data_IF_829067839721
#
_entry.id   IF_829067839721
#
_cell.length_a   1.000
_cell.length_b   1.000
_cell.length_c   1.000
_cell.angle_alpha   90.00
_cell.angle_beta   90.00
_cell.angle_gamma   90.00
#
_symmetry.space_group_name_H-M   'P 1'
#
loop_
_entity.id
_entity.type
_entity.pdbx_description
1 polymer ?
#
# COMPACT_ATOMS: atom_id res chain seq x y z
N UNK A 1 -5.94 10.20 17.37
CA UNK A 1 -5.84 8.99 16.51
C UNK A 1 -4.63 8.15 16.44
N UNK A 2 -4.30 7.16 16.99
CA UNK A 2 -2.82 6.30 16.99
C UNK A 2 -2.75 5.56 15.42
N UNK A 3 -1.02 5.13 14.73
CA UNK A 3 -0.55 5.08 13.78
C UNK A 3 -0.48 3.69 14.13
N UNK A 4 -0.32 2.99 13.24
CA UNK A 4 -0.69 1.39 13.43
C UNK A 4 0.61 0.80 12.24
N UNK A 5 0.48 1.77 10.93
CA UNK A 5 2.07 1.66 9.97
C UNK A 5 2.92 2.65 9.81
N UNK A 6 3.72 2.49 8.98
CA UNK A 6 4.78 3.13 8.49
C UNK A 6 5.45 2.57 6.96
N UNK A 7 4.78 3.12 5.79
CA UNK A 7 5.46 2.82 4.83
C UNK A 7 6.60 3.91 4.13
N UNK A 8 7.41 3.44 4.07
CA UNK A 8 8.72 4.17 4.10
C UNK A 8 9.50 3.23 2.03
N UNK A 9 10.14 4.40 1.57
CA UNK A 9 10.80 3.50 0.40
C UNK A 9 11.26 2.75 0.35
N UNK A 10 11.32 1.82 -0.30
CA UNK A 10 12.19 0.66 -0.50
C UNK A 10 12.70 -0.13 -1.46
N UNK A 11 13.78 -0.73 -1.87
CA UNK A 11 14.00 -1.05 -2.91
C UNK A 11 13.66 -2.35 -2.53
N UNK A 12 13.41 -2.98 -3.70
CA UNK A 12 13.23 -4.20 -4.32
C UNK A 12 13.49 -5.45 -5.41
N UNK A 13 14.09 -6.30 -5.06
CA UNK A 13 14.68 -7.67 -6.33
C UNK A 13 13.78 -8.83 -5.64
N UNK A 14 13.82 -9.39 -6.58
CA UNK A 14 13.56 -11.20 -6.91
C UNK A 14 14.66 -11.89 -6.85
N UNK A 15 16.10 -11.68 -6.92
CA UNK A 15 17.27 -12.36 -7.62
C UNK A 15 18.10 -11.96 -6.21
N UNK A 16 18.66 -11.05 -6.12
CA UNK A 16 19.26 -10.79 -4.60
C UNK A 16 19.22 -9.49 -4.15
N UNK A 17 20.03 -8.64 -2.84
CA UNK A 17 19.94 -7.88 -2.49
C UNK A 17 19.59 -6.81 -3.01
N UNK A 18 19.03 -5.78 -3.24
CA UNK A 18 19.49 -4.60 -3.88
C UNK A 18 20.31 -3.44 -3.08
N UNK A 19 20.69 -2.44 -3.87
CA UNK A 19 21.18 -1.11 -3.13
C UNK A 19 20.01 -0.90 -2.65
N UNK A 20 20.35 0.54 -1.06
CA UNK A 20 19.84 1.18 -1.02
C UNK A 20 19.08 2.13 -1.78
N UNK A 21 17.43 2.54 -1.72
CA UNK A 21 16.83 3.19 -2.58
C UNK A 21 18.07 4.86 -2.83
N UNK A 22 17.79 4.74 -4.05
CA UNK A 22 19.19 6.29 -4.76
C UNK A 22 17.73 7.19 -4.68
N UNK A 23 18.19 8.22 -4.76
CA UNK A 23 17.38 9.77 -4.87
C UNK A 23 16.57 9.42 -5.68
N UNK A 24 14.94 9.63 -4.38
CA UNK A 24 13.58 9.53 -5.11
C UNK A 24 12.72 10.39 -4.73
N UNK A 25 11.14 10.78 -5.43
CA UNK A 25 10.36 11.70 -4.97
C UNK A 25 9.38 10.83 -4.33
N UNK A 26 9.43 9.51 -3.66
CA UNK A 26 8.30 8.57 -3.20
C UNK A 26 8.63 8.94 -1.76
N UNK A 27 7.04 9.61 -0.91
CA UNK A 27 6.88 9.94 0.36
C UNK A 27 7.26 8.53 1.25
N UNK A 28 7.74 8.35 2.69
CA UNK A 28 7.01 8.20 3.60
C UNK A 28 5.71 8.27 4.19
N UNK A 29 5.28 7.16 4.50
CA UNK A 29 3.49 7.56 5.02
C UNK A 29 3.20 6.77 6.38
N UNK A 30 3.05 7.64 6.90
CA UNK A 30 1.89 7.12 8.32
C UNK A 30 0.13 7.05 8.21
N UNK A 31 0.02 5.49 8.42
CA UNK A 31 -1.29 4.87 8.71
C UNK A 31 -2.03 4.99 9.75
N UNK A 32 -3.17 5.40 9.78
CA UNK A 32 -4.25 4.95 10.44
C UNK A 32 -5.44 4.12 9.96
N UNK A 33 -5.86 3.25 11.19
CA UNK A 33 -7.35 2.36 11.05
C UNK A 33 -8.11 3.64 10.39
N UNK A 34 -9.07 3.29 9.41
CA UNK A 34 -9.68 4.63 9.00
C UNK A 34 -11.19 3.67 8.69
N UNK A 35 -12.00 3.65 9.44
CA UNK A 35 -13.62 3.52 8.57
C UNK A 35 -14.92 4.75 8.19
N UNK A 36 -15.59 4.10 7.37
CA UNK A 36 -16.83 4.76 7.05
C UNK A 36 -17.59 4.80 8.08
N UNK A 37 -17.55 6.27 8.42
CA UNK A 37 -18.95 6.59 9.61
C UNK A 37 -19.87 6.65 9.82
N UNK A 38 -20.36 6.27 10.77
CA UNK A 38 -21.82 5.67 11.56
C UNK A 38 -22.49 6.70 11.04
N UNK A 39 -23.81 6.56 10.12
CA UNK A 39 -24.73 7.00 10.00
C UNK A 39 -24.50 7.91 8.87
N UNK A 40 -23.53 7.62 7.79
CA UNK A 40 -23.56 7.60 6.46
C UNK A 40 -23.20 6.77 5.46
N UNK A 41 -23.69 6.75 4.01
CA UNK A 41 -23.85 6.09 3.36
C UNK A 41 -22.38 5.00 3.04
N UNK A 42 -22.48 3.65 3.30
CA UNK A 42 -22.11 2.06 3.21
C UNK A 42 -20.95 2.64 2.00
N UNK A 43 -19.59 1.72 2.52
CA UNK A 43 -18.90 1.97 0.59
C UNK A 43 -19.88 0.54 -0.05
N UNK A 44 -20.15 0.80 -1.22
CA UNK A 44 -20.46 0.60 -2.29
C UNK A 44 -20.28 -1.40 -2.32
N UNK A 45 -20.89 -2.32 -3.18
CA UNK A 45 -20.35 -3.65 -3.03
C UNK A 45 -20.42 -3.53 -4.38
N UNK A 46 -19.83 -4.93 -5.13
CA UNK A 46 -19.22 -5.35 -6.17
C UNK A 46 -18.68 -4.35 -7.02
N UNK A 47 -17.93 -3.53 -6.31
CA UNK A 47 -16.48 -2.62 -6.63
C UNK A 47 -15.62 -3.82 -7.43
N UNK A 48 -14.61 -4.03 -8.24
CA UNK A 48 -14.25 -4.83 -9.18
C UNK A 48 -12.77 -4.18 -9.65
N UNK A 49 -11.44 -4.05 -9.72
CA UNK A 49 -10.36 -3.74 -10.14
C UNK A 49 -9.45 -4.86 -10.11
N UNK A 50 -8.74 -4.40 -11.31
CA UNK A 50 -7.66 -5.25 -11.76
C UNK A 50 -6.62 -4.95 -11.32
N UNK A 51 -5.64 -5.53 -11.00
CA UNK A 51 -3.99 -5.67 -10.67
C UNK A 51 -3.40 -6.61 -11.62
N UNK A 52 -2.14 -5.99 -12.01
CA UNK A 52 -1.12 -6.85 -12.65
C UNK A 52 0.64 -6.09 -11.49
N UNK A 53 1.10 -7.35 -11.26
CA UNK A 53 2.70 -7.19 -10.73
C UNK A 53 3.64 -7.91 -10.85
N UNK A 54 4.42 -7.77 -10.21
CA UNK A 54 5.63 -8.49 -10.87
C UNK A 54 5.79 -9.62 -9.53
N UNK A 55 4.70 -10.19 -8.34
CA UNK A 55 3.98 -11.03 -8.24
C UNK A 55 3.01 -11.94 -8.93
N UNK A 56 2.47 -11.35 -9.43
CA UNK A 56 1.33 -12.32 -10.22
C UNK A 56 1.43 -12.74 -11.78
N UNK A 57 1.63 -14.12 -12.00
CA UNK A 57 1.52 -14.67 -12.82
C UNK A 57 0.81 -14.31 -14.01
N UNK A 58 -0.13 -14.19 -13.70
CA UNK A 58 -1.50 -13.70 -15.12
C UNK A 58 -1.95 -12.38 -13.82
N UNK A 59 -2.96 -11.65 -14.85
CA UNK A 59 -3.58 -10.46 -14.47
C UNK A 59 -5.05 -10.93 -13.54
N UNK A 60 -5.31 -9.84 -12.56
CA UNK A 60 -6.18 -10.28 -11.81
C UNK A 60 -7.11 -9.46 -11.23
N UNK A 61 -7.95 -10.12 -11.08
CA UNK A 61 -9.10 -9.33 -10.90
C UNK A 61 -9.33 -9.00 -8.95
N UNK A 62 -9.74 -8.24 -8.52
CA UNK A 62 -9.59 -8.25 -6.49
C UNK A 62 -11.27 -7.36 -6.50
N UNK A 63 -12.03 -7.60 -5.64
CA UNK A 63 -13.09 -6.98 -4.80
C UNK A 63 -12.72 -6.04 -4.05
N UNK A 64 -13.18 -4.81 -4.06
CA UNK A 64 -12.51 -3.98 -3.42
C UNK A 64 -13.94 -3.66 -2.59
N UNK A 65 -13.23 -3.84 -0.63
CA UNK A 65 -14.40 -4.24 0.18
C UNK A 65 -14.79 -3.15 0.91
N UNK A 66 -13.84 -2.83 1.59
CA UNK A 66 -13.90 -1.20 2.34
C UNK A 66 -12.66 -0.32 2.66
N UNK A 67 -12.67 0.85 3.41
CA UNK A 67 -11.70 2.02 3.62
C UNK A 67 -11.02 0.48 4.82
N UNK A 68 -9.72 1.04 5.11
CA UNK A 68 -8.78 0.11 6.10
C UNK A 68 -7.75 0.72 6.86
N UNK A 69 -7.15 2.00 5.77
CA UNK A 69 -6.09 2.53 6.28
C UNK A 69 -6.54 3.95 5.78
N UNK A 70 -5.88 5.09 6.15
CA UNK A 70 -5.99 6.54 5.75
C UNK A 70 -4.54 6.78 5.77
N UNK A 71 -3.49 7.10 4.70
CA UNK A 71 -2.21 7.45 4.98
C UNK A 71 -1.69 8.54 4.49
N UNK A 72 -0.82 9.71 5.51
CA UNK A 72 -0.59 11.10 5.44
C UNK A 72 1.28 10.62 5.02
N UNK A 73 1.44 11.34 4.10
CA UNK A 73 2.39 11.57 3.71
C UNK A 73 3.61 11.80 5.11
N UNK A 74 4.67 11.52 5.55
CA UNK A 74 5.13 12.35 6.63
C UNK A 74 6.60 12.56 6.60
N UNK A 75 7.59 13.41 7.17
CA UNK A 75 8.99 13.49 7.48
C UNK A 75 9.22 12.30 8.60
N UNK A 76 10.12 11.53 8.06
CA UNK A 76 11.22 11.18 9.31
C UNK A 76 12.15 11.86 9.24
N UNK A 77 12.65 11.95 10.59
CA UNK A 77 14.16 12.20 11.00
C UNK A 77 14.61 13.73 10.64
N UNK A 78 13.37 14.54 10.02
CA UNK A 78 13.55 16.04 9.90
C UNK A 78 13.54 15.87 8.13
N UNK A 79 13.58 14.76 7.43
CA UNK A 79 13.61 14.37 5.39
C UNK A 79 12.51 14.96 5.43
N UNK A 80 12.75 15.42 4.01
CA UNK A 80 11.78 16.42 3.17
C UNK A 80 10.73 15.02 2.45
N UNK A 81 9.35 16.00 2.67
CA UNK A 81 8.01 15.27 1.87
C UNK A 81 7.59 16.09 1.13
N UNK A 82 8.18 15.18 -0.27
CA UNK A 82 7.63 15.75 -1.73
C UNK A 82 6.48 15.91 -1.93
N UNK A 83 5.77 15.12 -1.30
CA UNK A 83 4.20 15.14 -2.45
C UNK A 83 3.06 15.84 -0.53
N UNK A 84 3.11 16.88 -0.52
CA UNK A 84 2.43 16.76 1.03
C UNK A 84 0.93 16.65 0.82
N UNK A 85 0.30 16.64 -0.44
CA UNK A 85 -0.98 16.69 -0.57
C UNK A 85 -1.78 15.62 -1.20
N UNK A 86 -0.30 14.32 -0.95
CA UNK A 86 -0.95 13.10 -1.79
C UNK A 86 -0.77 12.04 -0.50
N UNK A 87 -1.98 11.45 -0.38
CA UNK A 87 -2.37 10.71 0.77
C UNK A 87 -2.50 9.35 -0.18
N UNK A 88 -2.88 8.43 0.70
CA UNK A 88 -3.09 6.96 0.73
C UNK A 88 -4.06 6.67 1.08
N UNK A 89 -5.46 6.32 0.46
CA UNK A 89 -6.74 5.55 1.17
C UNK A 89 -6.23 4.10 0.54
N UNK A 90 -6.27 3.38 1.91
CA UNK A 90 -5.83 1.89 1.45
C UNK A 90 -7.63 1.00 2.01
N UNK A 91 -7.85 0.20 0.76
CA UNK A 91 -9.19 -0.31 0.90
C UNK A 91 -8.77 -2.06 1.26
N UNK A 92 -9.34 -2.59 1.94
CA UNK A 92 -9.37 -4.58 1.99
C UNK A 92 -9.73 -4.65 0.34
N UNK A 93 -8.82 -5.73 -0.09
CA UNK A 93 -9.00 -6.28 -1.14
C UNK A 93 -8.32 -7.82 -0.97
N UNK A 94 -9.39 -8.41 -1.86
CA UNK A 94 -9.22 -10.19 -1.81
C UNK A 94 -9.72 -10.50 -3.67
N UNK A 95 -8.88 -11.50 -4.29
CA UNK A 95 -9.18 -12.18 -5.20
C UNK A 95 -11.16 -12.40 -5.62
N UNK A 96 -11.56 -11.53 -6.46
CA UNK A 96 -12.68 -11.60 -6.69
C UNK A 96 -13.16 -13.43 -7.18
N UNK A 97 -14.29 -13.58 -7.45
CA UNK A 97 -14.98 -15.12 -7.21
C UNK A 97 -14.44 -15.85 -8.93
N UNK A 98 -13.92 -16.80 -9.05
CA UNK A 98 -13.02 -17.24 -9.93
C UNK A 98 -11.47 -17.25 -10.25
N UNK A 99 -11.35 -15.88 -10.01
CA UNK A 99 -9.81 -15.68 -9.92
C UNK A 99 -8.97 -16.71 -9.06
N UNK A 100 -7.97 -16.75 -9.35
CA UNK A 100 -6.65 -17.57 -8.60
C UNK A 100 -6.13 -16.63 -8.03
N UNK A 101 -5.99 -17.67 -6.42
CA UNK A 101 -5.73 -17.13 -4.75
C UNK A 101 -4.30 -16.81 -5.31
N UNK A 102 -3.30 -16.20 -4.29
CA UNK A 102 -2.05 -16.30 -4.40
C UNK A 102 -1.40 -16.94 -4.02
N UNK A 103 -0.21 -16.77 -5.37
CA UNK A 103 0.68 -17.72 -4.92
C UNK A 103 2.11 -17.13 -4.63
N UNK A 104 2.48 -17.65 -3.16
CA UNK A 104 3.48 -16.91 -2.58
C UNK A 104 4.82 -17.00 -3.32
N UNK A 105 5.44 -15.57 -3.01
CA UNK A 105 6.47 -15.40 -3.98
C UNK A 105 7.79 -15.43 -2.70
N UNK A 106 8.58 -15.67 -2.73
CA UNK A 106 10.23 -15.79 -2.05
C UNK A 106 10.92 -16.74 -3.31
N UNK A 107 12.52 -15.85 -2.58
CA UNK A 107 12.70 -14.76 -1.91
C UNK A 107 12.43 -13.60 -2.55
N UNK A 108 12.16 -12.44 -1.41
CA UNK A 108 11.85 -11.44 -1.81
C UNK A 108 13.12 -10.41 -1.00
N UNK A 109 13.73 -10.03 -1.74
CA UNK A 109 15.21 -9.22 -1.64
C UNK A 109 14.74 -7.71 -1.03
N UNK A 110 14.51 -6.98 -0.01
CA UNK A 110 14.48 -5.55 0.54
C UNK A 110 15.56 -5.00 0.94
N UNK A 111 15.93 -3.56 0.65
CA UNK A 111 16.57 -2.69 0.94
C UNK A 111 15.99 -1.23 1.16
N UNK A 112 16.00 -0.76 2.13
CA UNK A 112 15.64 0.91 3.01
C UNK A 112 16.15 0.72 4.12
N UNK A 113 15.69 2.31 4.75
CA UNK A 113 16.35 2.90 6.00
C UNK A 113 17.02 2.12 7.22
N UNK A 114 15.65 1.25 7.14
CA UNK A 114 16.19 0.43 8.32
C UNK A 114 17.07 -0.70 7.80
N UNK A 115 17.54 -1.28 7.19
CA UNK A 115 18.52 -2.44 6.83
C UNK A 115 17.56 -3.13 5.73
N UNK A 116 18.34 -4.51 5.40
CA UNK A 116 18.18 -5.29 4.51
C UNK A 116 17.29 -6.30 5.35
N UNK A 117 16.12 -6.74 4.18
CA UNK A 117 15.13 -8.11 4.80
C UNK A 117 15.51 -8.98 3.35
N UNK A 118 15.11 -10.01 3.76
CA UNK A 118 14.03 -11.18 2.55
C UNK A 118 13.02 -11.42 3.60
N UNK A 119 11.70 -11.43 2.51
CA UNK A 119 10.13 -11.08 2.65
C UNK A 119 9.85 -12.14 1.54
N UNK A 120 8.67 -12.66 2.45
CA UNK A 120 7.83 -13.93 1.34
C UNK A 120 6.36 -12.91 1.47
N UNK A 121 5.74 -13.17 0.26
CA UNK A 121 4.63 -12.99 0.04
C UNK A 121 3.19 -13.66 0.44
N UNK A 122 2.56 -13.29 1.59
CA UNK A 122 1.83 -14.69 1.99
C UNK A 122 0.77 -14.31 1.83
N UNK A 123 -0.29 -13.37 1.12
CA UNK A 123 -1.63 -12.87 0.61
C UNK A 123 -1.87 -11.36 0.44
N UNK A 124 -2.83 -11.17 -1.12
CA UNK A 124 -2.91 -9.91 -0.95
C UNK A 124 -3.76 -9.60 0.50
N UNK A 125 -3.66 -8.29 0.33
CA UNK A 125 -4.62 -7.74 1.53
C UNK A 125 -5.00 -6.54 1.59
N UNK A 126 -4.66 -5.36 0.83
CA UNK A 126 -4.88 -3.86 0.41
C UNK A 126 -4.43 -3.32 -0.79
N UNK A 127 -5.16 -2.71 -1.19
CA UNK A 127 -5.17 -1.50 -2.04
C UNK A 127 -5.21 -0.64 -1.53
N UNK A 128 -4.37 0.08 -1.89
CA UNK A 128 -3.54 2.08 -1.36
C UNK A 128 -4.01 2.27 -2.89
N UNK A 129 -4.64 3.46 -2.90
CA UNK A 129 -5.10 4.25 -3.89
C UNK A 129 -4.33 5.46 -3.55
N UNK A 130 -3.46 6.67 -4.23
CA UNK A 130 -3.23 7.72 -4.39
C UNK A 130 -4.86 8.56 -4.16
N UNK A 131 -4.89 9.90 -2.98
CA UNK A 131 -5.71 10.55 -2.84
C UNK A 131 -5.23 12.13 -2.72
N UNK A 132 -6.21 12.76 -2.68
CA UNK A 132 -5.73 14.44 -2.11
C UNK A 132 -6.41 14.62 -1.50
N UNK A 133 -5.87 15.51 -0.26
CA UNK A 133 -6.83 16.29 0.59
C UNK A 133 -7.32 17.51 -0.16
N UNK A 134 -8.90 17.89 0.32
CA UNK A 134 -8.96 19.33 0.56
C UNK A 134 -8.97 20.00 1.69
N UNK A 135 -8.54 20.93 1.62
CA UNK A 135 -8.97 21.83 3.09
C UNK A 135 -10.04 22.53 3.30
N UNK A 136 -10.85 22.37 4.05
CA UNK A 136 -11.89 23.31 3.80
C UNK A 136 -11.53 24.92 4.24
N UNK A 137 -12.13 25.49 3.99
CA UNK A 137 -12.08 27.12 4.80
C UNK A 137 -12.20 27.43 6.08
#
# INVERSE_FOLDING_TARGET
MKPDLLYVPTSKSLSSSPPLPGPNTVDHYKCYKAKVTSGTPKFPRGIQVTVTDQFRLTLGTFDVVKPKHLCTPVSVNNGVVYNQDVHLVCYGAKPARGQAKHAPRSPVYVHNEFGTDTLATVKENELCIPSLKTVLP
#
